data_IF_694283170104
#
_entry.id   IF_694283170104
#
_cell.length_a   1.000
_cell.length_b   1.000
_cell.length_c   1.000
_cell.angle_alpha   90.00
_cell.angle_beta   90.00
_cell.angle_gamma   90.00
#
_symmetry.space_group_name_H-M   'P 1'
#
loop_
_entity.id
_entity.type
_entity.pdbx_description
1 polymer ?
#
# COMPACT_ATOMS: atom_id res chain seq x y z
N UNK A 1 16.74 -2.08 24.30
CA UNK A 1 16.42 -2.08 22.78
C UNK A 1 14.79 -1.83 23.18
N UNK A 2 14.30 -0.66 22.31
CA UNK A 2 12.98 -0.34 22.49
C UNK A 2 12.45 -1.55 21.13
N UNK A 3 11.81 -2.24 21.57
CA UNK A 3 11.39 -3.18 20.13
C UNK A 3 9.81 -2.60 19.60
N UNK A 4 10.06 -1.14 19.15
CA UNK A 4 8.66 -0.57 19.01
C UNK A 4 7.97 -1.69 17.85
N UNK A 5 6.58 -2.29 18.44
CA UNK A 5 6.29 -2.93 17.50
C UNK A 5 5.19 -1.79 16.90
N UNK A 6 5.57 -1.54 15.66
CA UNK A 6 5.03 -0.83 14.42
C UNK A 6 3.46 -1.46 14.26
N UNK A 7 2.46 -0.90 14.94
CA UNK A 7 1.22 -0.84 14.43
C UNK A 7 0.43 -0.73 13.20
N UNK A 8 0.59 -1.00 11.87
CA UNK A 8 -0.02 0.01 10.73
C UNK A 8 -1.50 -0.80 11.07
N UNK A 9 -2.52 0.32 10.87
CA UNK A 9 -4.14 0.18 10.94
C UNK A 9 -4.49 0.40 9.56
N UNK A 10 -5.33 0.12 8.72
CA UNK A 10 -5.88 1.03 7.87
C UNK A 10 -7.02 1.11 8.17
N UNK A 11 -7.39 2.37 8.54
CA UNK A 11 -8.95 2.85 9.11
C UNK A 11 -10.33 3.14 8.16
N UNK A 12 -9.67 3.15 6.93
CA UNK A 12 -10.38 3.02 5.56
C UNK A 12 -9.85 2.32 4.73
N UNK A 13 -10.31 0.50 4.68
CA UNK A 13 -9.48 -0.29 3.82
C UNK A 13 -10.24 -0.13 2.20
N UNK A 14 -9.12 0.03 1.32
CA UNK A 14 -10.36 0.14 -0.20
C UNK A 14 -10.62 -0.72 -0.66
N UNK A 15 -12.28 -0.64 -0.93
CA UNK A 15 -13.08 -1.83 -1.87
C UNK A 15 -12.95 -2.18 -2.96
N UNK A 16 -12.29 -1.72 -3.86
CA UNK A 16 -11.77 -1.66 -5.75
C UNK A 16 -11.45 -2.47 -5.72
N UNK A 17 -11.61 -3.26 -7.22
CA UNK A 17 -11.28 -4.02 -7.76
C UNK A 17 -10.11 -3.64 -8.49
N UNK A 18 -8.56 -4.34 -7.96
CA UNK A 18 -7.53 -4.53 -8.30
C UNK A 18 -6.96 -4.33 -10.05
N UNK A 19 -8.41 -5.17 -10.39
CA UNK A 19 -8.05 -5.60 -12.20
C UNK A 19 -9.01 -4.47 -13.11
N UNK A 20 -9.49 -3.89 -12.24
CA UNK A 20 -10.60 -2.61 -13.04
C UNK A 20 -9.93 -1.14 -12.72
N UNK A 21 -8.78 -1.37 -11.86
CA UNK A 21 -8.22 0.48 -11.71
C UNK A 21 -7.64 0.53 -12.89
N UNK A 22 -7.38 1.29 -12.86
CA UNK A 22 -6.27 2.06 -14.02
C UNK A 22 -4.84 2.13 -13.81
N UNK A 23 -4.67 1.10 -15.26
CA UNK A 23 -3.37 0.85 -15.32
C UNK A 23 -2.73 2.08 -16.29
N UNK A 24 -1.53 2.33 -15.43
CA UNK A 24 -1.12 3.11 -15.93
C UNK A 24 0.64 2.77 -16.17
N UNK A 25 1.75 3.68 -16.84
CA UNK A 25 2.94 3.09 -17.31
C UNK A 25 3.39 2.87 -15.32
N UNK A 26 3.20 1.15 -15.61
CA UNK A 26 4.17 0.25 -14.65
C UNK A 26 3.65 -0.07 -13.35
N UNK A 27 2.44 1.30 -13.14
CA UNK A 27 1.71 0.80 -11.54
C UNK A 27 -0.05 1.16 -11.74
N UNK A 28 -0.67 0.54 -11.22
CA UNK A 28 -2.05 0.68 -10.84
C UNK A 28 -2.58 1.55 -10.22
N UNK A 29 -3.41 2.39 -10.67
CA UNK A 29 -4.24 3.61 -10.53
C UNK A 29 -5.79 3.76 -9.55
N UNK A 30 -5.90 3.84 -8.14
CA UNK A 30 -6.93 3.60 -7.68
C UNK A 30 -7.82 4.88 -7.62
N UNK A 31 -8.88 5.06 -8.44
CA UNK A 31 -9.61 6.41 -8.52
C UNK A 31 -10.13 6.51 -7.39
N UNK A 32 -11.16 5.71 -6.34
CA UNK A 32 -11.29 5.86 -5.23
C UNK A 32 -10.36 6.78 -4.33
N UNK A 33 -9.09 5.97 -4.12
CA UNK A 33 -8.33 6.62 -3.09
C UNK A 33 -7.48 7.73 -3.45
N UNK A 34 -7.68 8.00 -4.88
CA UNK A 34 -6.83 8.81 -5.56
C UNK A 34 -5.50 8.94 -4.99
N UNK A 35 -4.90 7.85 -5.42
CA UNK A 35 -3.37 7.24 -5.00
C UNK A 35 -2.71 5.64 -5.99
N UNK A 36 -1.70 6.27 -6.45
CA UNK A 36 -0.87 4.67 -7.26
C UNK A 36 -0.84 3.98 -6.02
N UNK A 37 -1.48 2.27 -6.23
CA UNK A 37 -1.67 0.88 -5.70
C UNK A 37 -0.13 0.01 -5.90
N UNK A 38 0.85 0.29 -4.65
CA UNK A 38 1.78 -0.45 -4.81
C UNK A 38 1.32 -2.08 -4.21
N UNK A 39 1.74 -3.09 -5.24
CA UNK A 39 1.52 -4.57 -4.99
C UNK A 39 2.12 -4.90 -3.75
N UNK A 40 1.94 -5.10 -2.87
CA UNK A 40 2.84 -5.89 -1.87
C UNK A 40 2.51 -7.08 -1.66
N UNK A 41 2.32 -8.23 -2.84
CA UNK A 41 2.09 -9.69 -2.86
C UNK A 41 3.85 -9.83 -2.43
N UNK A 42 4.19 -10.80 -1.85
CA UNK A 42 5.38 -11.73 -1.83
C UNK A 42 6.36 -10.64 -0.81
N UNK A 43 5.79 -9.34 -0.30
CA UNK A 43 6.78 -8.59 0.63
C UNK A 43 6.55 -9.01 1.88
N UNK A 44 7.67 -9.40 3.17
CA UNK A 44 7.78 -9.32 4.04
C UNK A 44 7.26 -7.52 4.55
N UNK A 45 6.46 -8.15 5.77
CA UNK A 45 6.15 -6.96 6.65
C UNK A 45 7.42 -5.87 6.76
N UNK A 46 9.01 -6.27 7.02
CA UNK A 46 10.14 -5.70 6.95
C UNK A 46 10.17 -4.70 6.01
N UNK A 47 9.57 -5.43 4.55
CA UNK A 47 9.76 -4.43 3.21
C UNK A 47 8.61 -3.65 3.18
N UNK A 48 7.20 -4.09 3.89
CA UNK A 48 5.98 -3.23 3.99
C UNK A 48 6.54 -1.81 4.42
N UNK A 49 6.73 -2.13 6.27
CA UNK A 49 7.31 -0.79 6.79
C UNK A 49 8.29 -0.20 6.32
N UNK A 50 9.45 -0.90 5.88
CA UNK A 50 10.39 0.07 5.29
C UNK A 50 9.46 0.58 4.15
N UNK A 51 8.83 0.74 3.16
CA UNK A 51 8.23 1.27 2.04
C UNK A 51 7.46 2.17 2.89
N UNK A 52 6.65 2.16 3.77
CA UNK A 52 5.66 3.05 4.41
C UNK A 52 6.27 4.05 4.33
N UNK A 53 7.76 3.81 5.50
CA UNK A 53 8.32 5.00 6.49
C UNK A 53 9.13 5.78 5.22
N UNK A 54 9.42 5.26 4.29
CA UNK A 54 10.12 6.21 3.03
C UNK A 54 9.21 6.84 2.32
N UNK A 55 7.67 6.72 2.40
CA UNK A 55 6.88 7.04 1.49
C UNK A 55 6.78 8.68 1.94
N UNK A 56 6.94 10.07 1.17
CA UNK A 56 6.30 10.94 1.42
C UNK A 56 4.94 11.42 1.56
N UNK A 57 4.02 10.42 1.19
CA UNK A 57 2.65 10.39 0.76
C UNK A 57 1.81 9.29 1.53
N UNK A 58 0.29 9.48 1.45
CA UNK A 58 -0.06 8.20 1.60
C UNK A 58 -0.14 7.01 0.81
N UNK A 59 0.43 6.18 1.05
CA UNK A 59 0.49 4.53 0.76
C UNK A 59 -1.20 4.09 0.21
N UNK A 60 -2.01 3.66 -0.73
CA UNK A 60 -2.71 2.70 -1.33
C UNK A 60 -2.18 1.14 -1.65
N UNK A 61 -1.98 -0.07 -1.20
CA UNK A 61 -1.17 -0.89 -1.30
C UNK A 61 -2.18 -2.26 -1.08
N UNK A 62 -2.07 -3.32 -1.88
CA UNK A 62 -2.59 -4.32 -1.95
C UNK A 62 -1.85 -5.49 -1.41
N UNK A 63 -2.84 -6.25 -0.81
CA UNK A 63 -2.40 -7.09 0.31
C UNK A 63 -2.73 -8.37 -0.66
N UNK A 64 -2.10 -9.79 -0.43
CA UNK A 64 -2.74 -11.10 -1.03
C UNK A 64 -1.90 -12.23 -0.19
#
# INVERSE_FOLDING_TARGET
MKNSNALVTIAEPCTQNWEEMDQKDGFNFCQACNKCVVDFTGYSNADIIKTLANASTEVCGRLT
#
